data_IF_988997782937
#
_entry.id   IF_988997782937
#
_cell.length_a   1.000
_cell.length_b   1.000
_cell.length_c   1.000
_cell.angle_alpha   90.00
_cell.angle_beta   90.00
_cell.angle_gamma   90.00
#
_symmetry.space_group_name_H-M   'P 1'
#
loop_
_entity.id
_entity.type
_entity.pdbx_description
1 polymer ?
#
# COMPACT_ATOMS: atom_id res chain seq x y z
N UNK A 1 -10.17 44.53 -23.18
CA UNK A 1 -10.01 44.57 -21.92
C UNK A 1 -10.78 43.12 -21.26
N UNK A 2 -12.34 43.71 -21.30
CA UNK A 2 -13.22 43.21 -20.20
C UNK A 2 -12.96 41.24 -20.16
N UNK A 3 -13.04 40.66 -21.50
CA UNK A 3 -13.17 40.04 -22.02
C UNK A 3 -12.28 38.92 -21.75
N UNK A 4 -10.90 39.47 -21.90
CA UNK A 4 -9.25 38.79 -21.45
C UNK A 4 -9.66 38.15 -19.96
N UNK A 5 -9.65 38.96 -19.06
CA UNK A 5 -9.98 39.25 -17.72
C UNK A 5 -10.66 38.53 -17.06
N UNK A 6 -11.93 37.77 -17.85
CA UNK A 6 -12.80 36.65 -17.31
C UNK A 6 -12.31 35.65 -17.73
N UNK A 7 -11.81 35.23 -18.65
CA UNK A 7 -10.84 34.50 -19.74
C UNK A 7 -10.17 33.78 -18.14
N UNK A 8 -9.23 34.76 -18.20
CA UNK A 8 -8.36 34.74 -17.04
C UNK A 8 -8.91 33.71 -15.53
N UNK A 9 -9.88 35.10 -15.01
CA UNK A 9 -10.71 34.42 -13.72
C UNK A 9 -11.04 33.09 -13.68
N UNK A 10 -11.88 32.88 -15.24
CA UNK A 10 -12.23 31.20 -14.73
C UNK A 10 -11.15 30.46 -15.67
N UNK A 11 -10.51 30.46 -15.52
CA UNK A 11 -9.21 29.39 -16.11
C UNK A 11 -8.20 29.29 -14.48
N UNK A 12 -7.42 30.72 -13.83
CA UNK A 12 -6.58 30.58 -12.93
C UNK A 12 -7.53 30.54 -11.50
N UNK A 13 -8.41 31.47 -11.29
CA UNK A 13 -8.53 32.06 -9.82
C UNK A 13 -9.74 30.69 -9.80
N UNK A 14 -10.41 30.10 -10.49
CA UNK A 14 -11.13 29.18 -10.91
C UNK A 14 -11.51 28.31 -11.66
N UNK A 15 -11.12 27.27 -12.10
CA UNK A 15 -11.03 26.60 -13.36
C UNK A 15 -12.54 25.63 -13.18
N UNK A 16 -13.18 26.33 -13.73
CA UNK A 16 -14.69 26.40 -13.84
C UNK A 16 -15.42 26.02 -15.12
N UNK A 17 -16.81 24.78 -15.23
CA UNK A 17 -17.61 24.59 -16.30
C UNK A 17 -18.16 25.74 -16.57
N UNK A 18 -18.73 25.48 -18.07
CA UNK A 18 -19.39 26.25 -18.69
C UNK A 18 -20.53 26.75 -17.94
N UNK A 19 -21.28 25.87 -17.32
CA UNK A 19 -22.35 25.99 -16.04
C UNK A 19 -22.35 26.75 -14.97
N UNK A 20 -20.80 26.79 -14.54
CA UNK A 20 -20.48 27.18 -13.51
C UNK A 20 -20.27 28.83 -14.00
N UNK A 21 -19.86 29.38 -15.35
CA UNK A 21 -19.53 29.97 -15.59
C UNK A 21 -21.12 30.96 -15.85
N UNK A 22 -22.47 30.45 -16.63
CA UNK A 22 -23.50 31.08 -16.95
C UNK A 22 -23.75 31.27 -15.47
N UNK A 23 -23.73 30.63 -14.48
CA UNK A 23 -24.34 30.51 -13.01
C UNK A 23 -23.64 32.12 -12.12
N UNK A 24 -22.51 32.16 -12.17
CA UNK A 24 -21.34 32.84 -11.49
C UNK A 24 -21.76 34.63 -12.28
N UNK A 25 -21.44 34.44 -13.73
CA UNK A 25 -22.25 35.81 -14.52
C UNK A 25 -23.62 36.11 -14.80
N UNK A 26 -24.65 35.09 -14.00
CA UNK A 26 -26.46 35.24 -14.40
C UNK A 26 -26.75 35.66 -15.71
N UNK A 27 -25.91 35.08 -16.21
CA UNK A 27 -26.10 35.09 -17.92
C UNK A 27 -26.93 33.30 -18.83
N UNK A 28 -27.84 34.10 -19.46
CA UNK A 28 -28.77 33.20 -20.42
C UNK A 28 -27.85 32.50 -21.63
N UNK A 29 -27.13 33.22 -21.87
CA UNK A 29 -25.75 32.74 -22.89
C UNK A 29 -24.80 33.17 -22.88
N UNK A 30 -23.94 31.99 -22.48
CA UNK A 30 -22.26 32.31 -22.04
C UNK A 30 -21.34 31.86 -23.30
N UNK A 31 -22.18 31.55 -24.18
CA UNK A 31 -20.93 30.90 -25.44
C UNK A 31 -20.23 31.97 -25.83
N UNK A 32 -20.34 33.32 -26.37
CA UNK A 32 -19.26 33.80 -26.57
C UNK A 32 -18.38 34.30 -25.41
N UNK A 33 -18.63 33.87 -23.89
CA UNK A 33 -17.68 34.01 -22.72
C UNK A 33 -16.64 32.75 -22.94
N UNK A 34 -17.53 31.86 -23.15
CA UNK A 34 -17.04 30.70 -23.07
C UNK A 34 -15.86 29.96 -24.20
N UNK A 35 -16.23 30.46 -25.03
CA UNK A 35 -15.22 30.64 -27.09
C UNK A 35 -13.95 31.29 -26.10
N UNK A 36 -13.68 32.22 -25.47
CA UNK A 36 -12.60 32.85 -25.49
C UNK A 36 -12.05 32.35 -24.09
N UNK A 37 -12.71 32.17 -22.93
CA UNK A 37 -12.23 31.01 -22.08
C UNK A 37 -11.39 29.92 -22.72
N UNK A 38 -12.07 29.25 -23.18
CA UNK A 38 -11.71 27.95 -24.34
C UNK A 38 -9.84 28.36 -25.21
N UNK A 39 -10.28 29.55 -25.51
CA UNK A 39 -9.20 29.84 -26.29
C UNK A 39 -7.58 30.13 -25.46
N UNK A 40 -8.00 30.77 -24.20
CA UNK A 40 -6.75 31.29 -23.59
C UNK A 40 -6.40 29.80 -22.88
N UNK A 41 -7.75 28.73 -22.15
CA UNK A 41 -6.64 27.41 -21.79
C UNK A 41 -6.24 26.75 -22.97
N UNK A 42 -6.53 26.72 -24.47
CA UNK A 42 -5.67 26.16 -25.16
C UNK A 42 -4.18 26.40 -25.00
N UNK A 43 -3.76 27.71 -24.56
CA UNK A 43 -2.30 27.75 -24.82
C UNK A 43 -1.36 26.66 -23.58
N UNK A 44 -2.46 26.17 -22.72
CA UNK A 44 -2.02 25.48 -21.80
C UNK A 44 -2.12 23.63 -21.96
N UNK A 45 -2.92 23.38 -23.13
CA UNK A 45 -3.13 22.13 -23.39
C UNK A 45 -1.86 21.27 -23.73
N UNK A 46 -2.16 20.44 -22.80
CA UNK A 46 -1.30 18.93 -23.60
C UNK A 46 -2.20 17.84 -23.69
N UNK A 47 -1.61 17.61 -24.70
CA UNK A 47 -2.77 16.39 -25.69
C UNK A 47 -2.27 14.67 -25.06
N UNK A 48 -3.17 14.13 -24.95
CA UNK A 48 -2.95 12.95 -24.62
C UNK A 48 -3.00 12.10 -25.68
N UNK A 49 -2.24 10.36 -25.72
CA UNK A 49 -2.60 9.79 -27.25
C UNK A 49 -4.49 8.98 -26.68
N UNK A 50 -4.95 9.70 -25.47
CA UNK A 50 -6.44 8.69 -24.77
C UNK A 50 -7.33 9.67 -26.21
N UNK A 51 -8.32 9.41 -26.19
CA UNK A 51 -9.33 9.23 -26.75
C UNK A 51 -11.17 9.22 -26.35
N UNK A 52 -11.83 10.19 -26.69
CA UNK A 52 -13.36 9.64 -26.07
C UNK A 52 -13.79 8.80 -27.44
N UNK A 53 -14.91 7.67 -26.89
CA UNK A 53 -15.37 6.52 -27.47
C UNK A 53 -16.07 7.50 -28.95
N UNK A 54 -16.22 8.62 -28.91
CA UNK A 54 -16.42 9.69 -30.81
C UNK A 54 -15.08 9.83 -31.09
N UNK A 55 -13.92 9.30 -31.10
CA UNK A 55 -12.59 9.87 -31.19
C UNK A 55 -12.05 11.13 -31.36
N UNK A 56 -12.88 11.90 -29.58
CA UNK A 56 -12.02 13.31 -29.43
C UNK A 56 -11.29 13.18 -28.80
N UNK A 57 -9.91 13.68 -29.11
CA UNK A 57 -8.20 13.43 -28.21
C UNK A 57 -8.74 14.23 -27.03
N UNK A 58 -8.34 13.95 -25.94
CA UNK A 58 -8.42 13.80 -24.56
C UNK A 58 -7.00 15.08 -24.19
N UNK A 59 -7.15 15.89 -23.20
CA UNK A 59 -6.39 16.95 -22.88
C UNK A 59 -6.32 17.45 -21.45
N UNK A 60 -5.10 17.74 -21.12
CA UNK A 60 -4.76 18.11 -19.60
C UNK A 60 -4.39 19.53 -19.73
N UNK A 61 -4.87 20.23 -19.13
CA UNK A 61 -4.69 22.08 -19.37
C UNK A 61 -3.77 21.90 -17.96
N UNK A 62 -2.71 22.47 -18.25
CA UNK A 62 -1.32 22.73 -17.20
C UNK A 62 -1.67 24.26 -17.02
N UNK A 63 -2.52 24.91 -16.48
CA UNK A 63 -2.19 26.72 -16.18
C UNK A 63 -1.76 26.84 -15.02
N UNK A 64 -0.87 27.95 -14.95
CA UNK A 64 0.44 28.17 -13.37
C UNK A 64 -1.24 27.85 -12.70
N UNK A 65 -1.98 28.11 -12.09
CA UNK A 65 -2.74 27.94 -10.75
C UNK A 65 -3.13 26.05 -10.72
N UNK A 66 -3.52 25.42 -11.96
CA UNK A 66 -3.29 24.13 -11.64
C UNK A 66 -2.24 23.05 -11.39
N UNK A 67 -0.95 23.78 -12.06
CA UNK A 67 0.74 23.05 -12.07
C UNK A 67 0.87 23.81 -10.50
N UNK A 68 0.25 24.94 -10.10
CA UNK A 68 0.91 25.33 -8.74
C UNK A 68 -0.40 24.69 -7.38
N UNK A 69 -1.19 24.13 -7.76
CA UNK A 69 -1.82 23.01 -6.85
C UNK A 69 -1.51 21.70 -7.09
N UNK A 70 -1.18 21.03 -7.83
CA UNK A 70 -0.64 19.57 -8.16
C UNK A 70 0.52 19.92 -7.92
N UNK A 71 1.56 20.42 -8.14
CA UNK A 71 2.99 20.91 -7.44
C UNK A 71 2.50 20.71 -5.63
N UNK A 72 1.83 21.67 -5.50
CA UNK A 72 1.69 21.56 -3.82
C UNK A 72 0.97 19.91 -3.41
N UNK A 73 0.20 19.44 -3.75
CA UNK A 73 0.11 17.88 -3.12
C UNK A 73 1.00 17.18 -3.09
N UNK A 74 1.83 17.18 -4.31
CA UNK A 74 2.79 16.71 -4.51
C UNK A 74 4.15 16.84 -3.57
N UNK A 75 4.32 17.88 -3.15
CA UNK A 75 4.78 18.46 -1.82
C UNK A 75 4.28 17.53 -0.74
N UNK A 76 3.17 17.68 -0.77
CA UNK A 76 2.52 16.84 0.54
C UNK A 76 2.92 15.19 0.71
N UNK A 77 2.37 14.48 -0.84
CA UNK A 77 3.33 13.29 -0.64
C UNK A 77 4.53 13.28 -0.40
N UNK A 78 5.36 14.01 -0.92
CA UNK A 78 6.89 13.54 -0.51
C UNK A 78 6.71 13.77 1.51
N UNK A 79 5.81 15.44 1.97
CA UNK A 79 5.77 15.15 3.15
C UNK A 79 5.63 13.35 4.24
N UNK A 80 4.86 13.15 2.98
CA UNK A 80 4.09 11.88 4.04
C UNK A 80 5.22 10.95 3.79
N UNK A 81 5.62 10.81 3.03
CA UNK A 81 6.95 9.68 2.66
C UNK A 81 8.63 9.90 3.60
N UNK A 82 8.52 11.19 3.93
CA UNK A 82 9.52 11.55 4.91
C UNK A 82 9.11 11.30 6.31
N UNK A 83 8.16 11.65 6.76
CA UNK A 83 7.46 11.19 7.53
C UNK A 83 7.14 9.81 7.78
N UNK A 84 7.09 9.31 7.26
CA UNK A 84 6.81 7.56 7.25
C UNK A 84 8.18 6.72 7.44
N UNK A 85 8.91 7.40 6.49
CA UNK A 85 10.54 7.09 6.64
C UNK A 85 11.17 7.55 8.16
N UNK A 86 10.99 8.38 9.09
CA UNK A 86 10.57 8.77 10.14
C UNK A 86 10.56 7.69 11.74
N UNK A 87 9.78 6.82 10.75
CA UNK A 87 8.72 5.73 11.45
C UNK A 87 9.81 4.52 11.36
N UNK A 88 10.56 4.21 11.08
CA UNK A 88 11.46 3.20 10.72
C UNK A 88 12.43 2.88 12.02
N UNK A 89 13.15 4.22 12.61
CA UNK A 89 13.32 3.72 13.63
C UNK A 89 12.26 2.97 14.40
N UNK A 90 11.60 3.12 14.69
CA UNK A 90 10.42 2.17 15.47
C UNK A 90 9.12 1.06 14.79
N UNK A 91 9.84 -0.13 14.46
CA UNK A 91 9.27 -1.08 13.80
C UNK A 91 7.94 -1.41 13.86
N UNK A 92 7.58 -1.07 15.41
CA UNK A 92 5.88 -1.61 15.66
C UNK A 92 4.83 -0.48 15.61
N UNK A 93 5.66 1.01 15.27
CA UNK A 93 5.09 1.98 15.09
C UNK A 93 4.49 1.96 13.23
N UNK A 94 5.50 1.32 12.48
CA UNK A 94 5.58 0.99 10.98
C UNK A 94 4.20 -0.05 11.17
N UNK A 95 4.62 -0.65 11.66
CA UNK A 95 3.25 -1.68 11.39
C UNK A 95 1.91 -1.27 11.64
N UNK A 96 1.52 -0.74 12.91
CA UNK A 96 0.56 -0.05 13.56
C UNK A 96 0.13 1.15 12.54
N UNK A 97 0.78 1.76 11.81
CA UNK A 97 0.48 2.56 10.80
C UNK A 97 -0.08 2.10 9.63
N UNK A 98 0.75 0.84 9.17
CA UNK A 98 0.38 0.28 7.78
C UNK A 98 -1.06 -0.87 8.15
N UNK A 99 -1.11 -1.01 9.21
CA UNK A 99 -2.32 -2.22 9.34
C UNK A 99 -3.62 -1.09 9.44
N UNK A 100 -3.52 0.02 10.06
CA UNK A 100 -4.48 1.12 10.24
C UNK A 100 -5.05 1.25 8.35
N UNK A 101 -3.98 1.98 7.85
CA UNK A 101 -4.32 2.40 6.51
C UNK A 101 -4.77 1.04 5.53
N UNK A 102 -4.47 0.15 5.83
CA UNK A 102 -4.90 -1.11 4.71
C UNK A 102 -6.19 -1.53 5.32
N UNK A 103 -6.55 -1.64 6.57
CA UNK A 103 -7.87 -1.34 7.21
C UNK A 103 -9.17 -0.55 7.04
N UNK A 104 -8.62 0.92 6.83
CA UNK A 104 -9.13 1.87 6.55
C UNK A 104 -10.04 1.99 4.64
N UNK A 105 -8.58 1.26 4.13
CA UNK A 105 -8.95 0.94 2.48
C UNK A 105 -9.94 -0.59 2.57
N UNK A 106 -9.55 -1.59 2.97
CA UNK A 106 -10.30 -2.37 3.52
C UNK A 106 -11.75 -2.32 3.53
N UNK A 107 -12.12 -1.03 4.72
CA UNK A 107 -13.31 -0.39 5.06
C UNK A 107 -14.59 0.07 3.94
N UNK A 108 -13.56 1.18 3.36
CA UNK A 108 -14.21 1.16 2.52
C UNK A 108 -15.29 0.31 1.16
N UNK A 109 -13.86 -0.46 0.89
CA UNK A 109 -14.36 -1.85 0.26
C UNK A 109 -15.58 -2.43 0.91
N UNK A 110 -15.76 -2.60 2.31
CA UNK A 110 -16.52 -3.44 2.85
C UNK A 110 -18.22 -2.17 2.60
N UNK A 111 -18.01 -1.64 3.05
CA UNK A 111 -19.04 -0.06 2.99
C UNK A 111 -19.74 -0.23 1.50
N UNK A 112 -19.20 -0.22 0.65
CA UNK A 112 -19.28 -0.39 -1.37
C UNK A 112 -20.54 -1.38 -1.49
N UNK A 113 -19.94 -2.58 -0.53
CA UNK A 113 -20.47 -3.87 -1.05
C UNK A 113 -21.87 -4.14 0.39
N UNK A 114 -21.72 -3.17 1.44
CA UNK A 114 -23.07 -3.09 2.61
C UNK A 114 -22.49 -4.33 3.55
N UNK A 115 -21.54 -4.68 4.06
CA UNK A 115 -21.15 -5.76 4.87
C UNK A 115 -21.08 -5.83 6.07
N UNK A 116 -20.73 -4.43 6.54
CA UNK A 116 -21.22 -4.06 8.16
C UNK A 116 -19.93 -4.17 8.44
N UNK A 117 -18.90 -4.37 7.91
CA UNK A 117 -17.51 -4.92 8.67
C UNK A 117 -16.72 -3.11 8.83
N UNK A 118 -16.46 -3.57 10.35
CA UNK A 118 -15.48 -2.65 11.69
C UNK A 118 -14.03 -2.41 11.56
N UNK A 119 -13.67 -1.51 11.40
CA UNK A 119 -12.34 -1.22 11.40
C UNK A 119 -11.31 -2.21 11.70
N UNK A 120 -11.79 -3.25 12.82
CA UNK A 120 -10.90 -3.58 13.84
C UNK A 120 -11.50 -5.32 12.75
N UNK A 121 -12.53 -5.47 12.44
CA UNK A 121 -12.51 -6.81 11.97
C UNK A 121 -11.54 -6.35 10.18
N UNK A 122 -11.51 -5.39 10.02
CA UNK A 122 -10.37 -5.40 8.65
C UNK A 122 -9.34 -5.40 9.06
N UNK A 123 -8.82 -4.93 10.60
CA UNK A 123 -7.66 -5.34 11.12
C UNK A 123 -7.04 -6.42 11.35
N UNK A 124 -7.97 -7.93 11.48
CA UNK A 124 -8.27 -8.97 11.85
C UNK A 124 -7.52 -9.65 10.60
N UNK A 125 -8.51 -9.34 9.31
CA UNK A 125 -8.24 -9.56 7.81
C UNK A 125 -6.54 -9.18 7.45
N UNK A 126 -6.23 -7.96 7.68
CA UNK A 126 -4.69 -7.49 7.03
C UNK A 126 -3.66 -8.31 8.07
N UNK A 127 -4.39 -8.73 9.37
CA UNK A 127 -3.25 -10.00 10.23
C UNK A 127 -3.26 -11.07 9.82
N UNK A 128 -3.99 -11.31 8.86
CA UNK A 128 -4.31 -13.04 8.92
C UNK A 128 -4.79 -14.02 9.81
N UNK A 129 -5.79 -12.79 10.51
CA UNK A 129 -5.82 -13.74 11.98
C UNK A 129 -7.07 -14.87 12.05
N UNK A 130 -7.78 -14.89 10.38
CA UNK A 130 -8.70 -15.92 9.79
C UNK A 130 -8.03 -17.27 9.51
N UNK A 131 -8.12 -18.15 10.29
CA UNK A 131 -8.58 -20.03 9.30
C UNK A 131 -9.16 -20.28 7.84
N UNK A 132 -10.27 -19.39 8.10
CA UNK A 132 -11.24 -19.44 7.24
C UNK A 132 -11.86 -18.39 6.69
N UNK A 133 -12.23 -18.13 5.56
CA UNK A 133 -12.66 -16.69 4.62
C UNK A 133 -14.10 -17.18 4.25
N UNK A 134 -14.97 -16.68 4.84
CA UNK A 134 -16.03 -16.72 4.91
C UNK A 134 -16.88 -16.12 3.18
N UNK A 135 -17.57 -16.65 2.63
CA UNK A 135 -17.67 -16.06 0.95
C UNK A 135 -18.32 -14.70 0.84
N UNK A 136 -19.30 -14.34 1.54
CA UNK A 136 -19.57 -13.23 2.00
C UNK A 136 -18.71 -11.82 1.58
N UNK A 137 -17.43 -12.35 2.85
CA UNK A 137 -16.40 -11.49 2.57
C UNK A 137 -15.48 -11.64 2.03
N UNK A 138 -15.26 -12.17 0.67
CA UNK A 138 -14.49 -12.46 0.00
C UNK A 138 -14.51 -11.55 -1.03
N UNK A 139 -15.14 -10.13 -1.36
CA UNK A 139 -14.62 -9.46 -2.11
C UNK A 139 -13.66 -8.36 -1.20
N UNK A 140 -13.74 -8.31 0.36
CA UNK A 140 -12.68 -7.55 0.76
C UNK A 140 -11.41 -8.22 0.91
N UNK A 141 -11.29 -9.89 1.17
CA UNK A 141 -10.44 -10.39 1.05
C UNK A 141 -9.47 -10.39 -0.65
N UNK A 142 -10.29 -10.81 -1.71
CA UNK A 142 -9.73 -10.58 -2.27
C UNK A 142 -8.96 -9.02 -3.04
N UNK A 143 -10.14 -7.88 -2.55
CA UNK A 143 -9.23 -6.79 -2.56
C UNK A 143 -8.05 -6.36 -1.68
N UNK A 144 -7.37 -7.02 -0.80
CA UNK A 144 -6.62 -7.15 0.18
C UNK A 144 -5.10 -7.96 -0.82
N UNK A 145 -5.62 -9.11 -1.13
CA UNK A 145 -5.03 -9.84 -1.70
C UNK A 145 -4.43 -8.76 -3.66
N UNK A 146 -5.16 -8.24 -4.24
CA UNK A 146 -5.09 -6.82 -5.10
C UNK A 146 -4.29 -6.18 -4.19
N UNK A 147 -4.38 -5.35 -3.42
CA UNK A 147 -3.41 -4.10 -2.69
C UNK A 147 -2.24 -4.70 -2.40
N UNK A 148 -1.50 -6.06 -1.69
CA UNK A 148 -0.32 -6.73 -1.92
C UNK A 148 0.04 -7.35 -3.00
N UNK A 149 -0.33 -7.32 -3.72
CA UNK A 149 0.01 -7.14 -5.28
C UNK A 149 0.73 -6.48 -5.79
N UNK A 150 -0.32 -5.01 -5.69
CA UNK A 150 0.13 -3.75 -5.60
C UNK A 150 1.58 -3.43 -5.28
N UNK A 151 1.53 -3.88 -3.94
CA UNK A 151 3.04 -3.78 -2.87
C UNK A 151 4.03 -3.76 -3.65
N UNK A 152 3.86 -5.11 -4.15
CA UNK A 152 5.33 -6.07 -4.33
C UNK A 152 5.56 -5.77 -6.07
N UNK A 153 4.02 -5.27 -6.76
CA UNK A 153 4.85 -5.49 -8.18
C UNK A 153 4.63 -4.38 -8.70
N UNK A 154 4.75 -3.24 -8.09
CA UNK A 154 4.72 -2.00 -8.82
C UNK A 154 5.87 -1.58 -9.19
N UNK A 155 7.11 -2.22 -9.25
CA UNK A 155 8.26 -1.91 -9.77
C UNK A 155 7.87 -2.74 -11.62
N UNK A 156 7.14 -3.44 -11.59
CA UNK A 156 6.93 -3.79 -13.29
C UNK A 156 6.44 -2.49 -14.11
N UNK A 157 6.62 -2.98 -15.02
CA UNK A 157 5.60 -2.15 -16.11
C UNK A 157 3.93 -2.42 -16.34
N UNK A 158 3.68 -1.45 -16.03
CA UNK A 158 1.64 -1.13 -15.69
C UNK A 158 1.51 -1.47 -17.18
N UNK A 159 1.22 -2.74 -17.80
CA UNK A 159 0.72 -3.24 -19.26
C UNK A 159 -0.64 -4.16 -18.98
N UNK A 160 -0.97 -4.72 -20.17
CA UNK A 160 -1.91 -6.04 -19.90
C UNK A 160 -1.87 -6.69 -19.16
N UNK A 161 -0.19 -7.85 -18.72
CA UNK A 161 -0.24 -8.41 -18.07
C UNK A 161 -0.12 -7.95 -16.88
N UNK A 162 0.36 -7.20 -16.32
CA UNK A 162 0.15 -6.30 -15.06
C UNK A 162 -1.29 -6.30 -14.47
N UNK A 163 -2.18 -6.03 -15.75
CA UNK A 163 -3.98 -5.94 -15.49
C UNK A 163 -4.64 -7.12 -15.02
N UNK A 164 -4.05 -7.70 -16.15
CA UNK A 164 -4.28 -9.63 -16.08
C UNK A 164 -4.58 -9.72 -14.30
N UNK A 165 -3.16 -10.17 -13.81
CA UNK A 165 -2.08 -10.32 -12.93
C UNK A 165 -3.78 -9.91 -11.66
N UNK A 166 -3.65 -8.22 -12.08
CA UNK A 166 -4.42 -7.77 -10.66
C UNK A 166 -5.81 -7.82 -10.69
N UNK A 167 -6.56 -7.72 -12.29
CA UNK A 167 -7.82 -8.52 -12.11
C UNK A 167 -7.80 -10.17 -11.47
N UNK A 168 -6.81 -10.96 -11.71
CA UNK A 168 -7.15 -11.90 -11.44
C UNK A 168 -7.14 -12.19 -9.55
N UNK A 169 -6.75 -11.72 -9.17
CA UNK A 169 -6.56 -11.24 -7.78
C UNK A 169 -8.29 -10.99 -7.16
N UNK A 170 -8.57 -9.61 -7.66
CA UNK A 170 -9.69 -9.02 -7.23
C UNK A 170 -11.02 -10.65 -7.80
N UNK A 171 -10.76 -11.45 -8.94
CA UNK A 171 -11.47 -12.78 -8.84
C UNK A 171 -11.29 -13.60 -7.80
N UNK A 172 -10.44 -13.69 -6.99
CA UNK A 172 -10.03 -15.05 -6.47
C UNK A 172 -8.72 -15.69 -7.45
N UNK A 173 -8.67 -15.73 -8.39
CA UNK A 173 -8.05 -16.67 -9.33
C UNK A 173 -6.48 -16.65 -10.05
N UNK A 174 -5.91 -17.68 -9.81
CA UNK A 174 -4.57 -17.40 -10.19
C UNK A 174 -4.28 -16.90 -11.19
N UNK A 175 -4.88 -17.36 -12.74
CA UNK A 175 -4.60 -16.75 -14.15
C UNK A 175 -5.90 -16.66 -14.82
N UNK A 176 -5.80 -15.43 -15.59
CA UNK A 176 -6.72 -15.32 -16.62
C UNK A 176 -6.43 -15.85 -18.00
N UNK A 177 -7.32 -16.28 -18.48
CA UNK A 177 -7.13 -16.42 -20.29
C UNK A 177 -7.83 -15.29 -21.24
N UNK A 178 -8.74 -14.28 -20.89
CA UNK A 178 -9.22 -13.51 -20.83
C UNK A 178 -10.05 -12.71 -20.02
N UNK A 179 -10.07 -11.77 -19.49
CA UNK A 179 -10.92 -10.64 -18.95
C UNK A 179 -11.15 -9.42 -18.90
N UNK A 180 -11.39 -8.85 -20.32
CA UNK A 180 -12.01 -7.99 -20.78
C UNK A 180 -13.72 -8.40 -20.98
N UNK A 181 -14.55 -7.74 -20.71
CA UNK A 181 -15.88 -8.48 -21.28
C UNK A 181 -16.03 -8.05 -22.56
N UNK A 182 -16.74 -9.30 -22.77
CA UNK A 182 -17.23 -9.81 -24.20
C UNK A 182 -18.92 -9.49 -25.05
N UNK A 183 -19.61 -8.58 -24.04
CA UNK A 183 -20.91 -8.30 -24.04
C UNK A 183 -20.94 -6.94 -23.81
N UNK A 184 -21.79 -6.49 -25.29
CA UNK A 184 -22.40 -4.67 -24.67
C UNK A 184 -22.47 -4.51 -23.51
N UNK A 185 -22.46 -3.28 -22.55
CA UNK A 185 -23.03 -3.43 -21.30
C UNK A 185 -24.44 -2.85 -21.48
N UNK A 186 -25.16 -3.67 -20.87
CA UNK A 186 -26.88 -3.29 -21.25
C UNK A 186 -27.21 -2.59 -20.16
N UNK A 187 -26.71 -2.62 -18.76
CA UNK A 187 -27.02 -2.15 -17.60
C UNK A 187 -27.55 -0.59 -17.69
N UNK A 188 -28.98 -0.41 -17.53
CA UNK A 188 -29.26 0.78 -16.88
C UNK A 188 -29.16 1.46 -16.17
N UNK A 189 -28.41 1.15 -15.05
CA UNK A 189 -27.52 1.78 -14.41
C UNK A 189 -26.49 2.72 -14.79
N UNK A 190 -25.75 1.91 -15.54
CA UNK A 190 -24.59 2.42 -16.02
C UNK A 190 -25.11 3.62 -16.85
N UNK A 191 -26.08 3.64 -17.71
CA UNK A 191 -26.15 4.57 -18.57
C UNK A 191 -27.17 5.95 -17.86
N UNK A 192 -28.25 5.36 -17.05
CA UNK A 192 -28.79 6.77 -16.56
C UNK A 192 -27.52 7.57 -15.17
N UNK A 193 -26.59 7.23 -15.07
CA UNK A 193 -25.53 7.60 -13.79
C UNK A 193 -25.46 9.26 -14.46
N UNK A 194 -25.06 9.10 -16.38
CA UNK A 194 -24.87 10.05 -17.33
C UNK A 194 -25.51 11.03 -17.79
N UNK A 195 -26.69 11.11 -17.73
CA UNK A 195 -27.87 11.84 -18.16
C UNK A 195 -27.77 11.89 -19.81
N UNK A 196 -27.72 10.40 -19.96
CA UNK A 196 -27.81 9.79 -21.46
C UNK A 196 -26.86 10.84 -22.26
N UNK A 197 -25.92 10.99 -21.93
CA UNK A 197 -24.87 11.82 -22.86
C UNK A 197 -23.92 10.55 -23.05
N UNK A 198 -23.30 9.82 -21.80
CA UNK A 198 -22.62 8.94 -21.92
C UNK A 198 -23.04 7.33 -22.10
N UNK A 199 -22.26 6.74 -22.76
CA UNK A 199 -22.60 4.75 -22.94
C UNK A 199 -20.90 4.53 -22.48
N UNK A 200 -20.63 3.75 -21.99
CA UNK A 200 -19.18 2.49 -21.97
C UNK A 200 -18.91 2.37 -23.34
N UNK A 201 -17.82 2.08 -23.33
CA UNK A 201 -16.94 2.30 -24.67
C UNK A 201 -17.95 0.54 -25.24
N UNK A 202 -17.85 0.76 -26.55
CA UNK A 202 -18.32 -0.67 -27.30
C UNK A 202 -17.65 -1.36 -26.94
N UNK A 203 -17.52 -3.21 -27.21
CA UNK A 203 -16.69 -4.35 -26.28
C UNK A 203 -15.26 -4.12 -27.61
N UNK A 204 -15.26 -3.87 -29.14
CA UNK A 204 -14.75 -4.00 -30.45
C UNK A 204 -13.60 -2.68 -29.89
N UNK A 205 -13.48 -1.26 -28.92
CA UNK A 205 -13.44 -0.49 -29.02
C UNK A 205 -12.53 -0.81 -27.42
N UNK A 206 -12.32 -1.53 -26.50
CA UNK A 206 -12.29 -1.67 -25.29
C UNK A 206 -10.54 -2.22 -25.35
N UNK A 207 -10.13 -2.90 -26.14
CA UNK A 207 -8.46 -3.27 -26.47
C UNK A 207 -7.77 -2.16 -27.20
N UNK A 208 -8.44 -1.86 -28.00
CA UNK A 208 -7.49 -0.29 -28.64
C UNK A 208 -7.24 0.65 -27.43
N UNK A 209 -8.98 0.70 -26.96
CA UNK A 209 -8.92 1.83 -25.45
C UNK A 209 -7.67 1.74 -24.48
N UNK A 210 -7.21 1.00 -24.34
CA UNK A 210 -6.54 0.12 -22.76
C UNK A 210 -5.25 0.13 -23.51
N UNK A 211 -4.70 -0.42 -24.45
CA UNK A 211 -3.59 -0.22 -25.07
C UNK A 211 -3.24 1.21 -24.89
N UNK A 212 -4.32 1.87 -25.54
CA UNK A 212 -4.10 3.51 -25.61
C UNK A 212 -3.35 4.11 -23.82
N UNK A 213 -4.36 3.21 -23.22
CA UNK A 213 -3.79 3.72 -21.55
C UNK A 213 -2.02 3.63 -21.23
N UNK A 214 -2.40 1.92 -21.61
CA UNK A 214 -1.32 1.46 -21.30
C UNK A 214 0.29 2.04 -22.13
N UNK A 215 0.00 2.58 -23.34
CA UNK A 215 1.12 3.34 -23.58
C UNK A 215 1.13 5.09 -22.90
N UNK A 216 -0.04 5.66 -22.96
CA UNK A 216 0.08 6.73 -22.13
C UNK A 216 0.85 6.54 -20.81
N UNK A 217 0.58 5.82 -19.60
CA UNK A 217 1.40 5.43 -18.54
C UNK A 217 2.89 5.61 -18.61
N UNK A 218 3.03 4.70 -19.84
CA UNK A 218 4.91 4.34 -20.23
C UNK A 218 5.41 5.46 -20.78
N UNK A 219 4.64 6.24 -21.39
CA UNK A 219 5.81 7.12 -22.04
C UNK A 219 5.11 8.89 -21.98
N UNK A 220 3.79 8.88 -21.11
CA UNK A 220 3.54 10.64 -20.44
C UNK A 220 4.57 11.24 -19.96
N UNK A 221 5.29 12.00 -19.96
CA UNK A 221 5.78 12.93 -19.21
C UNK A 221 4.92 13.85 -17.98
N UNK A 222 3.94 13.54 -17.73
CA UNK A 222 3.13 13.80 -16.70
C UNK A 222 3.60 13.20 -15.67
N UNK A 223 3.32 13.94 -14.29
CA UNK A 223 3.34 13.88 -13.04
C UNK A 223 2.65 12.42 -12.71
N UNK A 224 3.49 11.30 -11.75
CA UNK A 224 2.40 10.45 -10.65
C UNK A 224 0.59 10.58 -10.98
N UNK A 225 0.98 11.41 -9.90
CA UNK A 225 -0.65 12.18 -9.33
C UNK A 225 -1.52 12.05 -10.75
N UNK A 226 -0.99 12.83 -11.78
CA UNK A 226 -1.80 13.86 -12.74
C UNK A 226 -2.06 11.94 -13.80
N UNK A 227 -1.12 11.73 -14.05
CA UNK A 227 -1.62 9.92 -14.38
C UNK A 227 -2.31 9.17 -14.24
N UNK A 228 -2.09 9.31 -12.54
CA UNK A 228 -3.23 8.31 -11.44
C UNK A 228 -4.07 8.62 -11.77
N UNK A 229 -4.64 10.44 -11.85
CA UNK A 229 -5.72 10.60 -12.26
C UNK A 229 -6.65 10.38 -13.13
N UNK A 230 -5.95 10.41 -14.38
CA UNK A 230 -6.56 10.08 -15.34
C UNK A 230 -6.52 9.02 -15.68
N UNK A 231 -5.64 7.94 -15.60
CA UNK A 231 -6.02 6.14 -15.29
C UNK A 231 -7.43 6.00 -14.68
N UNK A 232 -7.40 6.59 -13.61
CA UNK A 232 -8.54 6.62 -12.93
C UNK A 232 -9.86 6.80 -13.79
N UNK A 233 -10.10 8.33 -14.21
CA UNK A 233 -10.97 8.13 -14.55
C UNK A 233 -11.08 7.47 -15.95
N UNK A 234 -10.11 6.67 -16.97
CA UNK A 234 -10.24 6.45 -18.20
C UNK A 234 -10.51 4.78 -18.20
N UNK A 235 -10.07 4.35 -17.13
CA UNK A 235 -10.72 2.86 -16.95
C UNK A 235 -12.44 2.76 -16.61
N UNK A 236 -12.82 4.05 -15.25
CA UNK A 236 -13.86 4.25 -15.03
C UNK A 236 -14.84 4.62 -16.62
N UNK A 237 -14.28 5.50 -17.21
CA UNK A 237 -14.91 5.72 -18.71
C UNK A 237 -14.94 4.31 -19.77
N UNK A 238 -14.57 3.92 -19.92
CA UNK A 238 -13.81 2.72 -20.82
C UNK A 238 -14.80 1.74 -20.42
N UNK A 239 -15.16 1.21 -18.94
CA UNK A 239 -15.28 0.02 -18.69
C UNK A 239 -15.11 -1.13 -19.03
N UNK A 240 -13.87 -1.38 -18.97
CA UNK A 240 -13.75 -3.06 -19.68
C UNK A 240 -13.65 -4.14 -19.06
N UNK A 241 -14.42 -3.99 -18.10
CA UNK A 241 -14.92 -5.57 -17.01
C UNK A 241 -16.11 -5.70 -16.88
N UNK A 242 -16.75 -6.93 -16.67
CA UNK A 242 -18.09 -7.47 -16.36
C UNK A 242 -18.40 -7.21 -14.42
N UNK A 243 -17.32 -6.77 -14.05
CA UNK A 243 -17.47 -6.60 -12.84
C UNK A 243 -15.96 -5.60 -12.15
N UNK A 244 -15.89 -5.19 -10.47
CA UNK A 244 -14.77 -4.80 -10.39
C UNK A 244 -13.80 -3.25 -10.99
N UNK A 245 -14.83 -2.55 -12.11
CA UNK A 245 -13.88 -2.04 -12.70
C UNK A 245 -13.53 -0.64 -11.95
N UNK A 246 -14.48 -0.13 -10.79
CA UNK A 246 -14.23 1.09 -10.19
C UNK A 246 -13.06 0.90 -9.56
N UNK A 247 -12.71 -0.21 -8.52
CA UNK A 247 -11.99 -0.91 -7.62
C UNK A 247 -10.62 -0.97 -8.81
N UNK A 248 -10.40 -1.78 -9.83
CA UNK A 248 -9.05 -1.87 -10.62
C UNK A 248 -8.76 -0.90 -11.24
N UNK A 249 -10.02 0.42 -11.32
CA UNK A 249 -9.71 1.91 -11.50
C UNK A 249 -8.59 2.63 -10.21
N UNK A 250 -8.73 2.16 -9.45
CA UNK A 250 -8.34 2.69 -8.14
C UNK A 250 -6.62 1.92 -8.01
N UNK A 251 -7.12 0.49 -7.96
CA UNK A 251 -6.11 0.23 -7.85
C UNK A 251 -4.59 0.11 -9.04
N UNK A 252 -4.95 0.40 -10.33
CA UNK A 252 -3.99 1.20 -11.16
C UNK A 252 -3.73 2.41 -11.26
N UNK A 253 -4.54 3.28 -9.92
CA UNK A 253 -4.25 4.40 -9.55
C UNK A 253 -2.95 4.18 -8.86
N UNK A 254 -3.09 3.74 -8.03
CA UNK A 254 -2.30 3.45 -6.85
C UNK A 254 -0.85 2.59 -6.78
N UNK A 255 -1.08 2.04 -8.41
CA UNK A 255 0.24 1.11 -9.15
C UNK A 255 0.84 2.48 -9.74
N UNK A 256 0.52 3.38 -9.95
CA UNK A 256 1.32 4.41 -11.01
C UNK A 256 2.17 4.96 -9.79
N UNK A 257 1.15 5.57 -8.93
CA UNK A 257 1.58 6.55 -7.72
C UNK A 257 2.90 5.72 -6.97
N UNK A 258 2.56 4.72 -7.21
CA UNK A 258 3.93 3.64 -6.17
C UNK A 258 5.26 3.49 -7.31
N UNK A 259 5.01 3.12 -8.47
CA UNK A 259 5.90 2.85 -9.97
C UNK A 259 6.17 4.50 -9.73
N UNK A 260 6.01 5.60 -9.71
CA UNK A 260 6.51 6.82 -10.53
C UNK A 260 6.92 7.82 -8.80
N UNK A 261 6.45 7.25 -7.69
CA UNK A 261 6.82 8.45 -6.98
C UNK A 261 6.87 7.89 -5.50
N UNK A 262 5.91 7.09 -4.61
CA UNK A 262 6.08 6.84 -3.79
C UNK A 262 6.37 5.30 -2.91
N UNK A 263 6.84 4.34 -4.53
CA UNK A 263 7.46 3.15 -3.66
C UNK A 263 5.92 2.36 -3.18
N UNK A 264 6.23 1.45 -2.55
CA UNK A 264 5.07 0.91 -1.36
C UNK A 264 4.10 1.62 -0.51
N UNK A 265 4.76 2.91 -0.22
CA UNK A 265 3.93 3.62 0.58
C UNK A 265 3.08 4.43 -0.10
N UNK A 266 2.58 4.28 -1.35
CA UNK A 266 1.52 4.59 -2.71
C UNK A 266 0.86 3.38 -2.06
N UNK A 267 0.87 2.24 -1.69
CA UNK A 267 -0.46 1.60 -1.58
C UNK A 267 -1.50 2.10 -0.30
N UNK A 268 -0.73 2.80 0.63
CA UNK A 268 -1.60 3.19 1.57
C UNK A 268 -2.04 4.21 1.73
N UNK A 269 -2.20 4.81 0.67
CA UNK A 269 -2.89 5.73 0.03
C UNK A 269 -4.50 5.73 0.23
N UNK A 270 -5.07 5.89 0.77
CA UNK A 270 -7.09 5.58 1.47
C UNK A 270 -7.86 6.17 0.37
N UNK A 271 -7.17 5.81 -0.97
CA UNK A 271 -7.94 6.23 -2.06
C UNK A 271 -8.97 5.08 -2.18
N UNK A 272 -9.57 4.20 -1.61
CA UNK A 272 -10.81 3.48 -1.77
C UNK A 272 -12.13 4.33 -1.22
N UNK A 273 -11.52 5.27 -0.23
CA UNK A 273 -12.80 6.63 -0.36
C UNK A 273 -13.65 6.98 -1.43
N UNK A 274 -13.17 6.84 -2.64
CA UNK A 274 -13.91 6.87 -3.90
C UNK A 274 -14.84 6.21 -4.63
N UNK A 275 -14.67 5.01 -3.29
CA UNK A 275 -15.78 3.69 -3.56
C UNK A 275 -16.95 4.08 -2.95
N UNK A 276 -16.81 5.19 -2.18
CA UNK A 276 -18.07 5.34 -1.14
C UNK A 276 -18.64 6.69 -1.24
N UNK A 277 -17.90 7.40 -1.87
CA UNK A 277 -18.29 8.81 -2.31
C UNK A 277 -19.80 8.76 -3.14
N UNK A 278 -20.30 10.04 -3.20
CA UNK A 278 -21.54 10.40 -3.93
C UNK A 278 -21.06 9.64 -5.23
N UNK A 279 -22.02 8.71 -6.42
CA UNK A 279 -21.31 8.49 -7.50
C UNK A 279 -21.88 9.54 -8.51
N UNK A 280 -22.40 10.69 -8.04
CA UNK A 280 -22.90 12.05 -8.76
C UNK A 280 -21.61 13.38 -9.14
N UNK A 281 -20.86 13.05 -7.98
CA UNK A 281 -19.50 13.87 -8.21
C UNK A 281 -18.79 13.62 -9.40
N UNK A 282 -18.32 11.95 -9.39
CA UNK A 282 -17.97 11.84 -10.62
C UNK A 282 -18.38 11.43 -11.70
N UNK A 283 -19.85 11.37 -11.82
CA UNK A 283 -20.81 11.72 -13.06
C UNK A 283 -20.45 12.73 -13.35
N UNK A 284 -20.37 13.70 -12.84
CA UNK A 284 -20.38 15.10 -13.42
C UNK A 284 -18.89 15.25 -13.92
N UNK A 285 -17.81 14.54 -13.38
CA UNK A 285 -16.73 15.05 -13.67
C UNK A 285 -16.54 14.23 -15.25
N UNK A 286 -17.12 13.26 -15.67
CA UNK A 286 -17.26 11.98 -16.29
C UNK A 286 -17.73 12.62 -17.31
N UNK A 287 -19.21 13.21 -17.59
CA UNK A 287 -20.05 14.29 -17.97
C UNK A 287 -19.49 15.99 -18.50
N UNK A 288 -18.53 15.96 -18.10
CA UNK A 288 -17.91 17.32 -18.08
C UNK A 288 -16.46 17.05 -19.30
N UNK A 289 -15.85 16.00 -18.65
CA UNK A 289 -14.77 15.37 -19.72
C UNK A 289 -15.38 15.18 -21.20
N UNK A 290 -16.62 14.49 -21.40
CA UNK A 290 -17.13 14.16 -22.51
C UNK A 290 -17.54 14.92 -23.35
N UNK A 291 -18.04 15.94 -22.62
CA UNK A 291 -19.01 16.84 -23.16
C UNK A 291 -17.48 18.43 -23.88
N UNK A 292 -16.09 18.12 -23.11
CA UNK A 292 -15.17 19.22 -23.30
C UNK A 292 -13.96 18.57 -23.94
N UNK A 293 -13.64 17.04 -23.24
CA UNK A 293 -12.18 16.51 -23.82
C UNK A 293 -11.32 17.21 -23.11
N UNK A 294 -11.82 17.82 -21.76
CA UNK A 294 -10.44 18.40 -21.05
C UNK A 294 -10.64 17.90 -19.63
N UNK A 295 -9.48 16.58 -19.31
CA UNK A 295 -9.18 16.02 -18.50
C UNK A 295 -8.69 16.74 -16.86
N UNK A 296 -8.90 18.03 -17.22
CA UNK A 296 -8.45 19.22 -16.22
C UNK A 296 -9.55 19.02 -14.80
N UNK A 297 -10.34 18.44 -15.29
CA UNK A 297 -11.84 18.58 -14.07
C UNK A 297 -11.31 17.10 -13.47
N UNK A 298 -11.31 16.34 -13.68
CA UNK A 298 -10.93 15.01 -12.96
C UNK A 298 -9.64 14.73 -12.28
N UNK A 299 -8.92 15.39 -13.42
CA UNK A 299 -7.62 15.55 -12.25
C UNK A 299 -7.51 16.05 -10.99
N UNK A 300 -8.25 17.71 -11.06
CA UNK A 300 -8.59 18.63 -10.10
C UNK A 300 -9.33 17.67 -9.06
N UNK A 301 -10.45 17.22 -9.42
CA UNK A 301 -11.18 16.15 -8.39
C UNK A 301 -10.28 15.24 -7.59
N UNK A 302 -9.82 14.21 -8.37
CA UNK A 302 -8.61 13.37 -7.25
C UNK A 302 -7.17 13.98 -7.15
N UNK A 303 -6.71 15.22 -7.19
CA UNK A 303 -6.08 15.90 -6.43
C UNK A 303 -6.84 16.56 -5.29
N UNK A 304 -7.73 16.90 -5.26
CA UNK A 304 -8.30 17.05 -3.95
C UNK A 304 -8.62 15.87 -2.88
N UNK A 305 -9.04 14.70 -3.33
CA UNK A 305 -8.81 13.54 -2.50
C UNK A 305 -7.28 13.15 -2.09
N UNK A 306 -6.37 12.67 -2.91
CA UNK A 306 -5.17 12.72 -2.68
C UNK A 306 -4.56 14.12 -2.06
N UNK A 307 -4.83 15.37 -1.80
CA UNK A 307 -4.68 16.54 -0.55
C UNK A 307 -5.20 15.64 0.77
N UNK A 308 -6.54 15.41 0.76
CA UNK A 308 -7.30 15.22 1.53
C UNK A 308 -6.48 13.57 2.58
N UNK A 309 -6.45 12.79 2.00
CA UNK A 309 -5.59 11.54 2.21
C UNK A 309 -4.30 12.06 2.77
N UNK A 310 -3.58 12.94 2.35
CA UNK A 310 -2.46 12.89 2.60
C UNK A 310 -2.49 13.73 3.99
N UNK A 311 -3.40 14.66 4.15
CA UNK A 311 -3.24 15.39 5.24
C UNK A 311 -3.50 14.27 6.57
N UNK A 312 -4.66 13.64 6.41
CA UNK A 312 -4.97 12.34 7.44
C UNK A 312 -3.60 11.55 7.50
N UNK A 313 -3.24 10.73 6.96
CA UNK A 313 -1.78 9.98 6.76
C UNK A 313 -0.78 11.18 7.76
N UNK A 314 -0.82 12.12 7.38
CA UNK A 314 0.16 13.30 8.28
C UNK A 314 0.02 13.15 9.90
N UNK A 315 -1.51 13.60 9.74
CA UNK A 315 -1.95 13.70 11.66
C UNK A 315 -2.02 12.01 11.84
N UNK A 316 -2.20 11.35 11.47
CA UNK A 316 -2.24 9.81 11.77
C UNK A 316 -0.99 9.56 12.10
N UNK A 317 0.30 10.08 11.70
CA UNK A 317 1.84 9.88 11.87
C UNK A 317 2.21 10.72 13.35
N UNK A 318 1.57 12.02 13.17
CA UNK A 318 1.66 12.99 14.36
C UNK A 318 1.52 12.50 15.60
N UNK A 319 0.49 11.84 15.64
CA UNK A 319 -0.64 11.36 17.02
C UNK A 319 0.07 10.09 17.27
N UNK A 320 0.57 9.25 16.46
CA UNK A 320 1.17 7.64 16.96
C UNK A 320 2.05 8.23 18.22
N UNK A 321 1.35 7.55 19.67
CA UNK A 321 2.02 7.59 20.85
C UNK A 321 2.64 5.97 20.96
N UNK A 322 4.31 6.50 20.64
CA UNK A 322 4.96 4.85 20.82
C UNK A 322 4.97 4.28 21.89
N UNK A 323 4.88 4.92 23.05
CA UNK A 323 4.64 4.60 24.50
C UNK A 323 3.40 3.91 24.81
N UNK A 324 2.50 4.19 24.40
CA UNK A 324 1.02 3.66 24.41
C UNK A 324 0.80 2.40 23.81
N UNK A 325 1.26 2.84 22.45
CA UNK A 325 1.58 1.29 21.36
C UNK A 325 1.91 0.69 21.77
N UNK A 326 3.54 0.75 22.54
CA UNK A 326 4.20 -0.24 22.84
C UNK A 326 3.33 -0.86 24.05
N UNK A 327 2.81 -0.47 24.90
CA UNK A 327 1.95 -0.84 26.14
C UNK A 327 0.92 -2.10 25.57
N UNK A 328 0.03 -1.56 24.66
CA UNK A 328 -0.81 -2.03 24.15
C UNK A 328 -0.41 -3.25 23.09
N UNK A 329 0.71 -3.29 22.69
CA UNK A 329 1.25 -4.46 22.09
C UNK A 329 2.03 -5.93 23.65
N UNK A 330 2.16 -5.03 24.47
CA UNK A 330 3.02 -6.12 25.09
C UNK A 330 1.59 -6.78 26.51
N UNK A 331 0.49 -5.90 26.11
CA UNK A 331 -0.63 -6.50 27.03
C UNK A 331 -1.08 -7.77 26.29
N UNK A 332 -1.18 -8.16 25.28
CA UNK A 332 -1.38 -9.07 24.65
C UNK A 332 -0.34 -10.45 24.98
N UNK A 333 0.57 -10.48 25.71
CA UNK A 333 1.25 -10.97 26.45
C UNK A 333 1.58 -11.82 28.05
N UNK A 334 0.56 -10.77 28.48
CA UNK A 334 0.15 -11.41 29.97
C UNK A 334 -0.53 -12.93 29.90
N UNK A 335 0.08 -13.64 30.67
CA UNK A 335 0.11 -15.52 30.88
C UNK A 335 -1.63 -15.25 32.13
N UNK A 336 -2.60 -15.89 31.30
CA UNK A 336 -3.50 -15.94 32.26
C UNK A 336 -3.00 -16.52 33.28
N UNK A 337 -3.34 -15.64 34.70
CA UNK A 337 -3.12 -15.73 35.85
C UNK A 337 -3.77 -17.60 36.44
N UNK A 338 -2.99 -18.24 36.49
CA UNK A 338 -3.76 -19.78 37.36
C UNK A 338 -3.87 -19.39 38.58
N UNK A 339 -5.07 -19.12 38.82
CA UNK A 339 -5.03 -18.84 40.86
C UNK A 339 -4.17 -20.41 41.16
N UNK A 340 -3.01 -20.22 41.96
CA UNK A 340 -2.62 -21.19 43.19
C UNK A 340 -3.24 -21.49 43.92
N UNK A 341 -3.89 -22.90 44.18
CA UNK A 341 -4.95 -22.95 45.34
C UNK A 341 -3.87 -22.98 46.78
N UNK A 342 -3.81 -22.66 47.86
CA UNK A 342 -2.85 -22.24 49.37
C UNK A 342 -2.21 -23.34 49.33
N UNK A 343 -0.68 -23.70 49.56
CA UNK A 343 -0.01 -24.94 50.13
C UNK A 343 0.53 -24.37 51.24
N UNK A 344 0.44 -25.14 52.32
CA UNK A 344 0.99 -24.55 53.78
C UNK A 344 2.61 -24.90 53.59
N UNK A 345 2.87 -23.82 54.87
CA UNK A 345 4.97 -24.11 54.77
C UNK A 345 5.68 -25.00 55.47
N UNK A 346 6.62 -25.16 55.23
CA UNK A 346 7.19 -26.45 56.09
C UNK A 346 9.18 -25.67 55.85
N UNK A 347 9.81 -25.71 57.01
CA UNK A 347 10.97 -25.07 57.23
C UNK A 347 12.20 -25.32 56.67
N UNK A 348 13.07 -24.70 57.07
CA UNK A 348 14.30 -24.68 57.23
C UNK A 348 15.40 -25.20 56.85
N UNK A 349 16.63 -25.29 56.30
CA UNK A 349 17.90 -25.35 56.78
C UNK A 349 18.64 -24.87 55.75
N UNK A 350 19.37 -23.67 56.04
CA UNK A 350 20.86 -23.01 55.99
C UNK A 350 22.46 -23.64 55.02
N UNK A 351 22.77 -23.00 54.76
CA UNK A 351 23.80 -22.47 54.39
C UNK A 351 25.20 -23.35 54.13
N UNK A 352 25.68 -23.04 52.94
CA UNK A 352 27.69 -23.08 53.52
C UNK A 352 28.03 -22.48 52.12
N UNK A 353 28.93 -21.14 52.35
CA UNK A 353 29.81 -20.11 51.98
C UNK A 353 31.09 -20.70 51.15
N UNK A 354 31.15 -19.91 50.10
CA UNK A 354 32.59 -19.28 49.46
C UNK A 354 33.25 -20.49 48.94
N UNK A 355 34.13 -19.86 47.36
CA UNK A 355 34.99 -19.38 47.28
C UNK A 355 35.22 -18.37 45.62
N UNK A 356 35.83 -17.36 45.93
CA UNK A 356 36.16 -16.92 44.66
C UNK A 356 37.49 -17.16 44.34
N UNK A 357 37.70 -17.59 42.61
CA UNK A 357 39.25 -17.53 42.05
C UNK A 357 39.09 -16.46 40.42
N UNK A 358 39.92 -15.63 40.22
CA UNK A 358 39.99 -14.20 39.30
C UNK A 358 41.25 -15.62 38.82
N UNK A 359 40.78 -15.21 37.22
CA UNK A 359 42.24 -14.86 36.34
C UNK A 359 41.76 -15.05 35.08
N UNK A 360 42.03 -13.75 34.45
CA UNK A 360 43.17 -13.38 33.07
C UNK A 360 42.85 -13.47 32.06
N UNK A 361 42.78 -12.80 30.96
CA UNK A 361 42.73 -12.09 29.61
C UNK A 361 43.96 -13.07 29.33
N UNK A 362 43.77 -13.86 27.70
CA UNK A 362 44.73 -13.16 27.09
C UNK A 362 44.07 -12.56 25.59
N UNK A 363 44.86 -11.49 24.62
CA UNK A 363 44.22 -11.16 23.36
C UNK A 363 45.10 -11.76 22.24
N UNK A 364 44.98 -11.02 21.17
CA UNK A 364 44.20 -11.66 19.98
C UNK A 364 45.11 -12.66 18.68
N UNK A 365 44.08 -13.29 18.24
CA UNK A 365 44.66 -13.43 16.75
C UNK A 365 43.60 -13.63 15.74
N UNK A 366 44.38 -12.87 14.60
CA UNK A 366 44.29 -12.60 13.20
C UNK A 366 43.13 -12.96 12.55
N UNK A 367 42.38 -12.20 11.36
CA UNK A 367 42.12 -12.48 10.40
C UNK A 367 41.96 -13.44 9.87
N UNK A 368 41.01 -13.96 9.17
CA UNK A 368 41.30 -14.58 7.28
C UNK A 368 39.96 -14.25 6.61
N UNK A 369 40.37 -13.85 6.00
CA UNK A 369 39.37 -13.13 4.46
C UNK A 369 38.99 -14.38 4.22
N UNK A 370 38.13 -14.66 3.75
CA UNK A 370 37.32 -14.84 2.18
C UNK A 370 35.81 -14.92 1.96
N UNK A 371 35.36 -13.88 1.29
CA UNK A 371 34.37 -13.72 0.24
C UNK A 371 32.96 -14.04 0.57
N UNK A 372 32.43 -13.66 1.07
CA UNK A 372 31.17 -14.00 1.62
C UNK A 372 30.09 -12.77 1.65
N UNK A 373 30.03 -11.53 1.01
CA UNK A 373 29.57 -10.50 1.58
C UNK A 373 28.47 -9.72 1.04
N UNK A 374 27.60 -10.55 -0.43
CA UNK A 374 27.24 -9.86 -1.43
C UNK A 374 25.74 -10.33 -1.11
N UNK A 375 25.21 -11.31 -0.29
CA UNK A 375 24.08 -12.21 -0.73
C UNK A 375 23.25 -11.37 0.33
N UNK A 376 24.00 -11.38 2.06
CA UNK A 376 23.29 -11.20 3.27
C UNK A 376 22.84 -9.48 3.36
N UNK A 377 23.48 -8.56 2.62
CA UNK A 377 22.74 -7.29 2.43
C UNK A 377 21.37 -7.15 1.55
N UNK A 378 21.18 -8.08 0.49
CA UNK A 378 19.93 -7.72 -0.65
C UNK A 378 18.56 -8.90 0.84
N UNK A 379 19.47 -9.33 1.22
CA UNK A 379 18.29 -10.08 2.18
C UNK A 379 18.14 -9.29 3.54
N UNK A 380 18.94 -8.57 3.75
CA UNK A 380 18.89 -7.72 5.30
C UNK A 380 17.92 -6.03 4.53
N UNK A 381 17.92 -6.07 3.49
CA UNK A 381 17.17 -4.65 2.93
C UNK A 381 15.57 -4.99 2.71
N UNK A 382 15.45 -6.54 2.21
CA UNK A 382 14.09 -6.88 1.96
C UNK A 382 12.97 -6.99 3.47
N UNK A 383 14.20 -7.25 4.34
CA UNK A 383 13.20 -7.72 5.46
C UNK A 383 12.88 -6.14 6.47
N UNK A 384 11.83 -5.45 5.59
CA UNK A 384 10.96 -4.39 6.43
C UNK A 384 9.43 -5.65 6.90
N UNK A 385 9.13 -5.44 7.96
CA UNK A 385 8.09 -6.56 8.72
C UNK A 385 6.90 -7.13 7.91
N UNK A 386 7.61 -7.53 6.91
CA UNK A 386 5.77 -8.71 6.43
C UNK A 386 6.49 -9.80 7.10
N UNK A 387 5.91 -10.62 7.62
CA UNK A 387 6.58 -11.90 8.04
C UNK A 387 6.66 -12.49 6.88
N UNK A 388 7.63 -13.42 6.71
CA UNK A 388 7.91 -13.68 5.67
C UNK A 388 7.01 -15.12 5.18
N UNK A 389 6.27 -14.80 4.42
CA UNK A 389 5.22 -15.82 3.61
C UNK A 389 5.65 -17.25 3.94
N UNK A 390 5.15 -18.49 4.09
CA UNK A 390 5.71 -19.96 4.72
C UNK A 390 6.65 -20.17 3.29
N UNK A 391 6.68 -19.97 2.46
CA UNK A 391 7.19 -20.16 0.96
C UNK A 391 8.29 -19.02 0.95
N UNK A 392 8.86 -17.96 1.42
CA UNK A 392 9.94 -17.16 1.47
C UNK A 392 10.62 -17.82 2.24
N UNK A 393 10.21 -18.38 3.40
CA UNK A 393 10.54 -18.55 4.78
C UNK A 393 11.44 -20.07 4.42
N UNK A 394 11.27 -20.84 3.89
CA UNK A 394 11.47 -22.41 3.05
C UNK A 394 12.38 -21.89 2.10
N UNK A 395 12.84 -20.73 1.12
CA UNK A 395 13.26 -20.61 0.22
C UNK A 395 14.70 -20.08 1.22
N UNK A 396 14.23 -19.23 1.97
CA UNK A 396 15.63 -19.15 2.62
C UNK A 396 16.48 -19.83 3.59
N UNK A 397 15.52 -21.08 4.51
CA UNK A 397 16.20 -22.03 4.68
C UNK A 397 16.70 -23.34 4.12
N UNK A 398 16.60 -23.07 2.85
CA UNK A 398 17.48 -23.72 2.04
C UNK A 398 18.80 -22.99 2.10
N UNK A 399 18.43 -22.12 1.56
CA UNK A 399 19.66 -21.54 1.43
C UNK A 399 20.59 -20.89 2.32
N UNK A 400 20.11 -21.09 3.55
CA UNK A 400 21.16 -20.98 4.88
C UNK A 400 21.78 -22.21 4.81
N UNK A 401 20.57 -23.15 4.39
CA UNK A 401 21.48 -24.59 4.48
C UNK A 401 22.70 -24.93 3.67
N UNK A 402 22.68 -24.70 2.39
CA UNK A 402 23.69 -24.38 1.02
C UNK A 402 24.69 -23.79 1.81
N UNK A 403 24.40 -22.19 2.33
CA UNK A 403 25.56 -21.79 2.27
C UNK A 403 26.39 -21.85 3.48
N UNK A 404 25.78 -22.41 4.72
CA UNK A 404 26.34 -22.32 5.99
C UNK A 404 26.39 -23.97 6.68
N UNK A 405 27.00 -25.00 6.01
CA UNK A 405 26.77 -26.02 6.39
C UNK A 405 27.23 -26.46 7.80
N UNK A 406 27.35 -25.47 8.72
CA UNK A 406 27.64 -25.84 10.09
C UNK A 406 26.30 -25.67 10.75
N UNK A 407 25.32 -24.90 10.11
CA UNK A 407 23.80 -24.65 10.73
C UNK A 407 23.47 -26.14 10.80
N UNK A 408 22.70 -26.32 11.61
CA UNK A 408 21.35 -27.51 12.11
C UNK A 408 19.96 -26.95 11.23
N UNK A 409 19.39 -28.06 11.08
CA UNK A 409 18.28 -27.64 10.29
C UNK A 409 16.89 -27.12 10.80
N UNK A 410 17.07 -27.63 12.28
CA UNK A 410 16.34 -26.36 12.91
C UNK A 410 16.77 -25.31 13.36
N UNK A 411 18.02 -25.09 13.46
CA UNK A 411 18.49 -24.01 13.78
C UNK A 411 18.36 -22.64 12.45
N UNK A 412 18.69 -23.05 11.38
CA UNK A 412 18.10 -22.73 10.35
C UNK A 412 16.31 -22.58 9.95
N UNK A 413 15.91 -23.37 10.15
CA UNK A 413 14.00 -23.21 10.61
C UNK A 413 13.52 -22.16 11.42
N UNK A 414 14.54 -22.23 12.41
CA UNK A 414 13.91 -21.01 13.35
C UNK A 414 14.81 -19.76 12.94
N UNK A 415 15.96 -19.42 12.03
CA UNK A 415 16.61 -18.26 11.86
C UNK A 415 15.65 -17.35 10.79
N UNK A 416 15.29 -18.49 9.85
CA UNK A 416 14.44 -18.25 8.43
C UNK A 416 13.13 -17.48 9.32
N UNK A 417 12.22 -17.82 9.77
CA UNK A 417 11.29 -17.39 10.76
C UNK A 417 11.26 -16.07 11.72
N UNK A 418 12.30 -16.22 12.27
CA UNK A 418 12.59 -15.57 13.88
C UNK A 418 14.01 -14.31 13.38
N UNK A 419 14.27 -14.18 11.83
CA UNK A 419 15.38 -13.15 12.21
C UNK A 419 15.17 -11.56 11.86
N UNK A 420 13.64 -10.99 12.46
CA UNK A 420 13.23 -9.48 12.36
C UNK A 420 14.50 -9.25 12.97
N UNK A 421 15.14 -7.66 12.56
CA UNK A 421 16.10 -6.86 12.88
C UNK A 421 15.21 -6.48 13.78
N UNK A 422 15.63 -6.22 15.62
CA UNK A 422 15.59 -5.50 16.69
C UNK A 422 14.66 -6.55 17.39
N UNK A 423 13.99 -7.40 17.23
CA UNK A 423 13.25 -8.13 17.72
C UNK A 423 13.45 -9.21 18.71
N UNK A 424 13.56 -9.43 20.05
CA UNK A 424 14.03 -10.68 20.72
C UNK A 424 13.26 -11.76 20.73
N UNK A 425 14.32 -12.76 21.08
CA UNK A 425 13.85 -14.12 21.21
C UNK A 425 14.14 -14.72 22.05
N UNK A 426 13.57 -15.71 22.69
CA UNK A 426 14.23 -16.52 24.15
C UNK A 426 14.22 -18.46 23.52
N UNK A 427 14.91 -18.99 24.46
CA UNK A 427 15.10 -20.55 24.47
C UNK A 427 13.53 -20.81 23.89
N UNK A 428 13.10 -20.24 24.86
CA UNK A 428 11.16 -20.64 24.99
C UNK A 428 10.40 -20.71 23.69
N UNK A 429 11.04 -19.59 23.06
CA UNK A 429 10.09 -19.65 21.47
C UNK A 429 11.13 -20.53 20.60
N UNK A 430 12.10 -21.07 21.04
CA UNK A 430 12.81 -21.70 19.97
C UNK A 430 12.32 -23.28 19.93
N UNK A 431 12.18 -23.56 21.83
CA UNK A 431 11.84 -24.42 22.10
C UNK A 431 10.15 -25.24 21.20
N UNK A 432 9.50 -23.96 21.27
CA UNK A 432 7.47 -24.40 20.69
C UNK A 432 7.88 -24.35 19.01
N UNK A 433 8.58 -23.62 18.81
CA UNK A 433 8.73 -23.57 17.45
C UNK A 433 9.75 -24.86 16.94
N UNK A 434 10.72 -25.82 17.31
CA UNK A 434 11.19 -26.42 16.95
C UNK A 434 10.77 -27.98 17.21
N UNK A 435 10.05 -27.72 18.48
CA UNK A 435 9.07 -28.61 19.20
C UNK A 435 10.45 -29.91 20.52
N UNK A 436 11.40 -29.32 20.67
CA UNK A 436 12.62 -29.93 21.27
C UNK A 436 12.45 -29.93 22.77
N UNK A 437 13.08 -30.64 23.01
CA UNK A 437 13.53 -30.31 24.72
C UNK A 437 14.80 -28.87 25.04
N UNK A 438 14.36 -28.38 26.29
CA UNK A 438 14.75 -26.95 26.92
C UNK A 438 16.03 -26.99 26.51
N UNK A 439 17.28 -28.24 27.15
CA UNK A 439 18.66 -28.05 26.36
C UNK A 439 18.87 -28.09 25.30
N UNK A 440 18.34 -28.93 24.36
CA UNK A 440 18.34 -28.63 23.06
C UNK A 440 18.23 -26.86 22.67
N UNK A 441 17.59 -26.48 22.68
CA UNK A 441 16.81 -25.26 22.74
C UNK A 441 18.32 -24.23 22.70
N UNK A 442 18.45 -24.75 24.21
CA UNK A 442 19.55 -23.39 24.41
C UNK A 442 20.61 -24.02 23.50
N UNK A 443 20.99 -25.13 23.50
CA UNK A 443 22.23 -25.03 23.02
C UNK A 443 22.63 -25.07 21.80
N UNK A 444 21.08 -24.92 20.96
CA UNK A 444 20.87 -23.99 19.28
C UNK A 444 21.02 -23.10 19.22
N UNK A 445 20.44 -22.28 20.28
CA UNK A 445 20.26 -20.64 20.46
C UNK A 445 21.88 -19.83 20.75
N UNK A 446 22.29 -20.99 21.31
CA UNK A 446 24.00 -20.46 21.87
C UNK A 446 24.89 -20.70 20.71
N UNK A 447 24.75 -21.65 19.70
CA UNK A 447 25.46 -22.49 18.40
C UNK A 447 25.11 -21.14 17.60
N UNK A 448 23.90 -20.68 17.77
CA UNK A 448 23.20 -19.55 16.54
C UNK A 448 24.07 -18.36 16.61
N UNK A 449 24.42 -17.87 18.16
CA UNK A 449 25.02 -16.75 18.63
C UNK A 449 26.56 -16.76 18.23
N UNK A 450 27.07 -18.09 18.35
CA UNK A 450 28.56 -17.93 18.12
C UNK A 450 28.51 -18.06 16.62
N UNK A 451 27.54 -18.38 15.75
CA UNK A 451 27.75 -18.89 14.46
C UNK A 451 27.73 -17.06 14.04
N UNK A 452 27.03 -16.09 14.97
CA UNK A 452 26.69 -14.83 14.87
C UNK A 452 25.58 -14.48 14.05
N UNK A 453 24.45 -15.29 13.81
CA UNK A 453 23.15 -15.23 13.87
C UNK A 453 22.35 -14.37 14.61
N UNK A 454 22.86 -14.44 15.88
CA UNK A 454 22.11 -13.59 16.96
C UNK A 454 23.06 -13.12 18.03
N UNK A 455 22.84 -11.94 18.61
CA UNK A 455 23.43 -11.59 19.90
C UNK A 455 22.89 -11.77 20.93
N UNK A 456 23.68 -12.64 21.74
CA UNK A 456 22.85 -13.01 23.20
C UNK A 456 23.21 -11.71 24.42
N UNK A 457 22.06 -11.59 24.49
CA UNK A 457 21.61 -10.63 25.72
C UNK A 457 21.35 -10.93 27.34
N UNK A 458 21.92 -10.52 28.04
CA UNK A 458 21.47 -10.84 29.61
C UNK A 458 20.22 -10.08 29.86
N UNK A 459 19.34 -10.22 29.71
CA UNK A 459 17.62 -9.11 30.79
C UNK A 459 17.42 -9.49 31.76
N UNK A 460 17.51 -9.35 33.18
CA UNK A 460 17.52 -9.46 34.28
C UNK A 460 18.02 -10.91 34.38
N UNK A 461 16.99 -11.84 34.86
CA UNK A 461 17.68 -13.18 34.93
C UNK A 461 17.31 -14.28 34.00
N UNK A 462 17.14 -13.34 32.54
CA UNK A 462 17.10 -14.10 31.46
C UNK A 462 17.92 -14.05 29.83
N UNK A 463 17.84 -15.09 29.42
CA UNK A 463 18.98 -14.85 28.21
C UNK A 463 17.73 -14.62 26.70
N UNK A 464 18.39 -13.42 25.93
CA UNK A 464 17.66 -13.46 25.04
C UNK A 464 18.50 -12.99 24.15
N UNK A 465 18.05 -13.58 22.26
CA UNK A 465 18.72 -13.78 21.37
C UNK A 465 18.03 -12.60 20.62
N UNK A 466 19.42 -11.48 19.95
CA UNK A 466 18.47 -10.55 18.99
C UNK A 466 19.36 -10.97 17.69
N UNK A 467 18.92 -10.66 16.57
CA UNK A 467 19.14 -10.67 15.32
C UNK A 467 20.50 -9.65 14.98
N UNK A 468 21.27 -10.48 14.32
CA UNK A 468 22.54 -9.39 14.30
C UNK A 468 22.40 -9.15 12.85
N UNK A 469 22.40 -8.17 12.01
CA UNK A 469 22.67 -7.75 10.34
C UNK A 469 24.16 -7.82 10.52
N UNK A 470 24.61 -9.02 9.71
CA UNK A 470 26.03 -9.18 9.14
C UNK A 470 26.14 -8.44 7.82
N UNK A 471 27.16 -7.64 8.21
CA UNK A 471 27.55 -6.28 7.17
C UNK A 471 28.33 -7.44 5.76
#
# INVERSE_FOLDING_TARGET
MANNDLAIRFTEEKYATKSEVARDLKISSVDAFWNNIQEYRRNFYHYTPLKTIDKNVLMFCGCPSINGFVVGVENKLLRVNRSFSGLFAHPTDVRFFQDNCFAKCLKFVADKYKLGLDENFCKSLVRKEFQQIDESIKPVANYLAALEYVSVAHVNNIDEDYLANLYAKLLGQEELTSFYRVNEDTNPENRVLIDRVYTCAPVRLIEPMMDSLFSFIANSSLSAGVKAGIAYFYINYVKPFDKYTDEVALLIAKSIICHDSLGELGVLLPLECLLSEDPTSLVKMITEVQKTSDLTYIVKYFFEILSNNSNEMLDMMANLNTEQLRSDFFKVDEPIKQEEAPVEPVDVIKEVEEKEEKQEAPAPVEENKSGVTYVREELAISYIPVALDEKQACLVEQDLLERDPSLRKGEAHFYARHCTKGKKYSIAQYKKAIGCVYETARTSMDHLAELGYYRKEKIKNKFVYVPIARN
#
